data_IF_029852810777
#
_entry.id   IF_029852810777
#
_cell.length_a   1.000
_cell.length_b   1.000
_cell.length_c   1.000
_cell.angle_alpha   90.00
_cell.angle_beta   90.00
_cell.angle_gamma   90.00
#
_symmetry.space_group_name_H-M   'P 1'
#
loop_
_entity.id
_entity.type
_entity.pdbx_description
1 polymer ?
#
# COMPACT_ATOMS: atom_id res chain seq x y z
N UNK A 1 -15.80 -4.91 -9.27
CA UNK A 1 -14.76 -4.63 -8.72
C UNK A 1 -14.24 -5.91 -7.90
N UNK A 2 -13.15 -6.55 -8.32
CA UNK A 2 -13.19 -8.52 -7.14
C UNK A 2 -11.83 -7.92 -6.54
N UNK A 3 -11.73 -7.97 -5.19
CA UNK A 3 -10.73 -8.13 -4.53
C UNK A 3 -10.00 -9.51 -4.37
N UNK A 4 -8.72 -10.00 -4.97
CA UNK A 4 -8.09 -11.04 -4.67
C UNK A 4 -6.40 -11.07 -4.29
N UNK A 5 -5.70 -12.29 -3.86
CA UNK A 5 -4.56 -12.47 -3.74
C UNK A 5 -3.80 -11.86 -5.23
N UNK A 6 -2.83 -11.11 -5.29
CA UNK A 6 -2.17 -10.97 -6.31
C UNK A 6 -0.81 -12.22 -6.78
N UNK A 7 -1.32 -12.76 -7.66
CA UNK A 7 -0.37 -13.92 -8.36
C UNK A 7 0.83 -13.36 -9.06
N UNK A 8 1.85 -14.34 -9.34
CA UNK A 8 3.05 -14.04 -10.58
C UNK A 8 2.34 -13.54 -11.67
N UNK A 9 1.89 -14.00 -12.40
CA UNK A 9 0.89 -13.29 -13.26
C UNK A 9 0.66 -11.82 -13.29
N UNK A 10 0.23 -11.40 -12.33
CA UNK A 10 -0.07 -10.11 -12.16
C UNK A 10 1.76 -8.90 -12.20
N UNK A 11 2.38 -9.56 -12.24
CA UNK A 11 4.01 -8.70 -11.91
C UNK A 11 4.07 -7.87 -12.72
N UNK A 12 4.06 -8.04 -14.30
CA UNK A 12 3.87 -7.41 -15.74
C UNK A 12 3.36 -5.92 -15.34
N UNK A 13 1.61 -6.52 -14.56
CA UNK A 13 0.77 -5.04 -14.53
C UNK A 13 1.36 -4.51 -13.16
N UNK A 14 2.04 -4.80 -12.69
CA UNK A 14 1.89 -3.87 -10.89
C UNK A 14 3.59 -3.49 -11.42
N UNK A 15 4.28 -4.05 -12.10
CA UNK A 15 5.16 -2.96 -12.48
C UNK A 15 5.06 -2.02 -13.31
N UNK A 16 3.77 -2.01 -14.46
CA UNK A 16 4.19 -1.23 -14.99
C UNK A 16 3.21 0.39 -14.69
N UNK A 17 2.50 -0.60 -13.33
CA UNK A 17 1.86 0.72 -12.37
C UNK A 17 2.62 1.43 -11.92
N UNK A 18 3.51 0.59 -11.06
CA UNK A 18 5.02 1.08 -10.08
C UNK A 18 5.67 2.07 -10.61
N UNK A 19 5.78 1.98 -12.32
CA UNK A 19 6.56 2.80 -13.23
C UNK A 19 5.57 4.23 -13.52
N UNK A 20 4.15 4.26 -13.53
CA UNK A 20 3.30 4.76 -13.85
C UNK A 20 3.44 6.26 -12.87
N UNK A 21 3.13 5.46 -11.21
CA UNK A 21 3.08 5.99 -10.45
C UNK A 21 3.76 6.85 -9.69
N UNK A 22 5.07 5.69 -9.05
CA UNK A 22 6.28 6.23 -8.29
C UNK A 22 7.42 6.63 -8.75
N UNK A 23 8.40 7.24 -8.48
CA UNK A 23 9.79 7.44 -8.86
C UNK A 23 10.54 6.29 -8.49
N UNK A 24 10.51 5.91 -7.40
CA UNK A 24 10.71 4.97 -6.56
C UNK A 24 10.33 3.09 -7.11
N UNK A 25 10.09 3.23 -8.35
CA UNK A 25 9.13 2.07 -8.77
C UNK A 25 9.51 0.83 -8.36
N UNK A 26 9.39 -0.06 -7.59
CA UNK A 26 9.63 -1.69 -7.30
C UNK A 26 9.62 -2.14 -8.91
N UNK A 27 10.57 -2.98 -8.84
CA UNK A 27 11.67 -4.07 -9.86
C UNK A 27 10.59 -5.08 -9.66
N UNK A 28 10.36 -6.15 -10.81
CA UNK A 28 9.95 -7.15 -10.93
C UNK A 28 10.69 -8.10 -10.03
N UNK A 29 11.77 -7.85 -9.82
CA UNK A 29 12.36 -8.77 -8.68
C UNK A 29 11.58 -8.58 -6.80
N UNK A 30 11.61 -7.22 -6.79
CA UNK A 30 10.75 -6.85 -5.58
C UNK A 30 9.89 -6.99 -5.48
N UNK A 31 8.49 -7.21 -6.56
CA UNK A 31 7.50 -7.54 -6.79
C UNK A 31 7.67 -8.66 -6.52
N UNK A 32 7.86 -9.98 -6.58
CA UNK A 32 8.06 -11.26 -6.96
C UNK A 32 8.66 -11.63 -5.32
N UNK A 33 9.46 -11.16 -4.96
CA UNK A 33 9.61 -11.14 -3.83
C UNK A 33 9.41 -11.26 -2.47
N UNK A 34 8.16 -9.94 -2.47
CA UNK A 34 6.67 -10.12 -2.06
C UNK A 34 5.70 -10.52 -2.02
N UNK A 35 5.52 -11.40 -3.23
CA UNK A 35 4.63 -12.63 -3.59
C UNK A 35 4.83 -13.88 -2.99
N UNK A 36 6.19 -13.91 -2.80
CA UNK A 36 6.40 -15.36 -2.47
C UNK A 36 7.04 -15.29 -1.02
N UNK A 37 7.32 -14.24 -0.59
CA UNK A 37 7.38 -14.06 1.28
C UNK A 37 5.88 -14.60 1.83
N UNK A 38 6.73 -15.44 3.14
CA UNK A 38 5.46 -15.50 4.34
C UNK A 38 4.83 -14.35 5.26
N UNK A 39 5.46 -13.43 5.29
CA UNK A 39 5.44 -11.98 6.14
C UNK A 39 4.62 -10.70 5.09
N UNK A 40 4.64 -11.40 4.14
CA UNK A 40 3.82 -10.28 3.01
C UNK A 40 2.34 -10.59 2.79
N UNK A 41 1.58 -9.23 2.33
CA UNK A 41 0.31 -9.78 1.67
C UNK A 41 0.17 -8.42 0.64
N UNK A 42 -0.16 -9.46 -0.81
CA UNK A 42 -0.33 -8.45 -1.82
C UNK A 42 -1.72 -8.38 -2.29
N UNK A 43 -2.00 -8.14 -2.88
CA UNK A 43 -3.86 -7.67 -2.84
C UNK A 43 -4.11 -6.87 -3.84
N UNK A 44 -4.67 -7.14 -4.83
CA UNK A 44 -5.26 -6.68 -6.24
C UNK A 44 -6.58 -6.51 -5.60
N UNK A 45 -7.20 -5.36 -6.66
CA UNK A 45 -8.62 -5.08 -7.65
C UNK A 45 -8.19 -5.28 -8.75
N UNK A 46 -9.24 -6.17 -9.37
CA UNK A 46 -9.72 -6.72 -10.48
C UNK A 46 -10.87 -6.20 -11.04
N UNK A 47 -11.21 -6.05 -12.21
CA UNK A 47 -12.68 -5.55 -13.32
C UNK A 47 -11.80 -5.59 -14.25
N UNK A 48 -12.66 -7.09 -14.85
CA UNK A 48 -12.55 -7.15 -16.91
C UNK A 48 -11.40 -7.37 -17.36
N UNK A 49 -10.49 -8.75 -16.18
CA UNK A 49 -8.97 -8.64 -16.14
C UNK A 49 -8.02 -8.29 -16.58
N UNK A 50 -8.63 -6.79 -15.68
CA UNK A 50 -6.87 -5.71 -15.67
C UNK A 50 -7.35 -5.27 -14.27
N UNK A 51 -6.28 -5.46 -13.49
CA UNK A 51 -5.41 -4.88 -12.02
C UNK A 51 -6.10 -3.17 -12.22
N UNK A 52 -6.39 -2.58 -11.18
CA UNK A 52 -7.11 -1.49 -10.83
C UNK A 52 -5.91 -0.63 -9.82
N UNK A 53 -5.74 -1.74 -9.08
CA UNK A 53 -5.16 -1.27 -7.94
C UNK A 53 -4.62 -1.92 -7.28
N UNK A 54 -3.83 -2.09 -6.38
CA UNK A 54 -3.17 -3.39 -5.18
C UNK A 54 -2.71 -2.44 -4.45
N UNK A 55 -2.25 -2.95 -3.05
CA UNK A 55 -2.15 -2.71 -1.61
C UNK A 55 -0.79 -4.19 -1.19
N UNK A 56 0.41 -3.59 -0.50
CA UNK A 56 1.16 -4.70 -0.07
C UNK A 56 1.93 -4.08 1.34
N UNK A 57 1.59 -4.76 2.11
CA UNK A 57 1.83 -5.22 3.57
C UNK A 57 2.12 -6.08 4.41
N UNK A 58 3.19 -5.80 5.30
CA UNK A 58 3.81 -6.98 5.76
C UNK A 58 3.35 -7.30 7.17
N UNK A 59 3.20 -8.18 8.08
CA UNK A 59 2.88 -8.89 9.21
C UNK A 59 4.22 -9.45 9.75
N UNK A 60 4.51 -9.13 11.55
CA UNK A 60 5.09 -9.34 11.94
C UNK A 60 4.80 -9.16 13.39
N UNK A 61 4.30 -10.58 13.88
CA UNK A 61 3.79 -10.55 15.24
C UNK A 61 2.40 -9.59 15.36
N UNK A 62 2.68 -8.72 16.07
CA UNK A 62 1.55 -8.08 16.62
C UNK A 62 1.71 -6.50 15.94
N UNK A 63 2.44 -6.50 14.78
CA UNK A 63 2.49 -5.10 14.13
C UNK A 63 2.78 -5.21 12.69
N UNK A 64 2.14 -4.30 11.79
CA UNK A 64 2.23 -4.10 9.88
C UNK A 64 2.96 -3.10 9.70
N UNK A 65 3.37 -3.26 8.67
CA UNK A 65 3.84 -1.82 8.14
C UNK A 65 3.25 -1.94 6.66
N UNK A 66 2.86 -1.22 6.31
CA UNK A 66 1.94 -0.60 4.89
C UNK A 66 2.75 -0.21 4.04
N UNK A 67 4.07 -1.14 2.86
CA UNK A 67 4.59 -0.85 1.87
C UNK A 67 3.86 0.33 0.80
N UNK A 68 3.07 -0.35 0.17
CA UNK A 68 2.20 0.17 -1.11
C UNK A 68 0.65 -0.13 -0.96
N UNK A 69 0.23 1.14 -1.83
CA UNK A 69 -1.08 1.27 -2.13
C UNK A 69 -1.13 2.28 -3.41
N UNK A 70 -1.55 1.68 -4.27
CA UNK A 70 -1.80 2.54 -5.82
C UNK A 70 -3.14 2.31 -6.70
N UNK A 71 -3.30 3.09 -6.94
CA UNK A 71 -4.58 3.09 -8.08
C UNK A 71 -4.52 3.26 -9.31
N UNK A 72 -4.41 2.55 -10.34
CA UNK A 72 -4.11 3.04 -12.03
C UNK A 72 -4.87 4.79 -11.84
N UNK A 73 -4.25 5.46 -12.40
CA UNK A 73 -4.90 6.81 -12.66
C UNK A 73 -5.76 7.26 -13.41
N UNK A 74 -6.20 6.23 -14.76
CA UNK A 74 -7.63 5.99 -15.03
C UNK A 74 -8.79 5.88 -14.03
N UNK A 75 -8.70 4.78 -13.19
CA UNK A 75 -9.46 4.32 -12.19
C UNK A 75 -9.32 5.09 -10.69
N UNK A 76 -8.81 6.03 -10.74
CA UNK A 76 -8.75 7.03 -9.48
C UNK A 76 -10.31 7.78 -9.19
N UNK A 77 -10.85 8.21 -8.07
CA UNK A 77 -12.14 8.31 -7.37
C UNK A 77 -13.29 7.00 -7.81
N UNK A 78 -12.99 5.81 -7.68
CA UNK A 78 -13.94 4.80 -7.41
C UNK A 78 -14.08 3.98 -6.21
N UNK A 79 -13.20 4.79 -5.15
CA UNK A 79 -13.05 4.07 -3.85
C UNK A 79 -12.11 2.96 -3.73
N UNK A 80 -10.92 2.57 -4.90
CA UNK A 80 -10.48 1.41 -4.63
C UNK A 80 -9.23 1.64 -3.78
N UNK A 81 -8.99 2.88 -3.16
CA UNK A 81 -8.24 2.95 -2.16
C UNK A 81 -8.85 2.63 -0.87
N UNK A 82 -10.13 3.06 -0.65
CA UNK A 82 -11.10 2.72 0.51
C UNK A 82 -11.34 1.26 0.40
N UNK A 83 -11.43 0.84 -0.24
CA UNK A 83 -11.46 -0.85 -0.25
C UNK A 83 -10.57 -1.73 0.07
N UNK A 84 -9.74 -1.03 -0.41
CA UNK A 84 -8.29 -1.88 -0.23
C UNK A 84 -7.87 -1.53 1.11
N UNK A 85 -7.69 -0.66 1.73
CA UNK A 85 -7.70 -0.14 3.00
C UNK A 85 -8.26 -1.26 4.59
N UNK A 86 -10.21 -1.06 3.77
CA UNK A 86 -10.74 -1.86 4.39
C UNK A 86 -10.57 -3.28 4.68
N UNK A 87 -9.93 -3.74 3.41
CA UNK A 87 -9.66 -5.06 3.74
C UNK A 87 -8.61 -5.26 4.21
N UNK A 88 -7.26 -4.87 4.26
CA UNK A 88 -6.05 -4.48 5.02
C UNK A 88 -5.98 -4.88 6.75
N UNK A 89 -7.43 -3.72 7.07
CA UNK A 89 -7.68 -3.41 8.42
C UNK A 89 -8.77 -4.53 8.91
N UNK A 90 -9.38 -5.50 8.05
CA UNK A 90 -10.43 -6.00 8.51
C UNK A 90 -9.36 -7.75 8.69
N UNK A 91 -8.39 -7.91 7.77
CA UNK A 91 -7.69 -8.93 8.03
C UNK A 91 -6.94 -9.02 9.30
N UNK A 92 -6.31 -7.64 9.12
CA UNK A 92 -5.21 -7.19 10.16
C UNK A 92 -6.07 -7.38 12.20
N UNK A 93 -6.83 -7.01 11.97
CA UNK A 93 -7.94 -7.19 12.73
C UNK A 93 -7.99 -8.79 13.33
N UNK A 94 -8.13 -9.75 12.45
CA UNK A 94 -8.37 -10.72 12.22
C UNK A 94 -7.14 -11.98 12.76
N UNK A 95 -5.93 -10.93 12.36
CA UNK A 95 -4.88 -11.40 12.49
C UNK A 95 -4.23 -10.90 14.26
N UNK A 96 -4.97 -10.12 15.03
CA UNK A 96 -4.76 -9.30 16.38
C UNK A 96 -3.42 -8.40 16.05
N UNK A 97 -2.86 -7.80 14.87
CA UNK A 97 -2.47 -7.19 14.58
C UNK A 97 -3.17 -5.84 15.60
N UNK A 98 -1.69 -5.17 16.22
CA UNK A 98 -2.33 -4.39 17.28
C UNK A 98 -2.29 -2.61 16.10
N UNK A 99 -1.02 -3.24 15.70
CA UNK A 99 -0.26 -1.19 15.01
C UNK A 99 0.22 -1.64 13.83
N UNK A 100 0.06 -0.37 13.06
CA UNK A 100 0.29 -0.16 11.47
C UNK A 100 1.29 0.76 11.42
N UNK A 101 2.36 0.78 11.07
CA UNK A 101 3.34 1.91 10.76
C UNK A 101 3.60 1.84 8.71
N UNK A 102 3.54 3.02 8.47
CA UNK A 102 3.90 3.59 7.16
C UNK A 102 4.79 4.51 6.93
N UNK A 103 5.56 4.67 5.77
CA UNK A 103 6.08 5.87 5.54
C UNK A 103 5.32 6.45 3.83
N UNK A 104 5.66 7.76 3.87
CA UNK A 104 5.20 8.48 2.47
C UNK A 104 5.46 10.15 2.47
N UNK A 105 5.43 10.07 0.98
CA UNK A 105 6.12 11.45 0.71
C UNK A 105 5.03 12.69 1.32
N UNK A 106 6.28 13.59 1.77
CA UNK A 106 5.06 14.91 2.78
C UNK A 106 4.33 15.64 1.56
N UNK A 107 4.32 15.65 0.57
CA UNK A 107 3.67 16.45 -0.89
C UNK A 107 2.60 15.82 -1.14
N UNK A 108 2.84 13.89 -0.85
CA UNK A 108 1.65 13.00 -1.48
C UNK A 108 0.15 13.48 -0.15
N UNK A 109 -0.34 14.51 -0.49
CA UNK A 109 -1.70 14.30 -0.02
C UNK A 109 -2.90 13.48 -0.08
N UNK A 110 -3.06 12.76 -1.25
CA UNK A 110 -3.88 11.94 -1.36
C UNK A 110 -4.06 11.12 -0.76
N UNK A 111 -2.56 10.53 -0.60
CA UNK A 111 -2.24 9.11 0.24
C UNK A 111 -2.12 9.45 1.67
N UNK A 112 -2.20 11.02 2.27
CA UNK A 112 -1.95 11.40 3.48
C UNK A 112 -3.76 11.06 4.02
N UNK A 113 -4.15 12.22 3.17
CA UNK A 113 -6.13 12.39 3.66
C UNK A 113 -6.44 10.63 3.86
N UNK A 114 -6.11 9.73 2.96
CA UNK A 114 -6.55 8.58 3.12
C UNK A 114 -6.46 8.09 4.26
N UNK A 115 -4.88 8.16 4.80
CA UNK A 115 -4.69 7.31 5.87
C UNK A 115 -4.87 7.85 7.06
N UNK A 116 -5.24 9.19 6.95
CA UNK A 116 -5.91 9.97 8.32
C UNK A 116 -7.61 9.50 8.44
N UNK A 117 -8.19 9.81 6.96
CA UNK A 117 -9.10 8.69 7.32
C UNK A 117 -9.73 7.99 8.10
N UNK A 118 -8.28 7.03 8.85
CA UNK A 118 -8.52 5.58 8.75
C UNK A 118 -7.92 5.62 10.57
N UNK A 119 -7.51 6.61 10.72
CA UNK A 119 -7.22 7.30 11.85
C UNK A 119 -5.88 7.22 12.05
N UNK A 120 -4.93 6.79 11.06
CA UNK A 120 -3.37 7.16 11.05
C UNK A 120 -3.31 8.67 11.54
N UNK A 121 -1.90 8.80 12.37
CA UNK A 121 -1.22 9.83 12.56
C UNK A 121 0.15 9.70 12.36
N UNK A 122 0.20 11.23 12.60
CA UNK A 122 1.65 11.76 11.90
C UNK A 122 2.49 11.42 13.32
N UNK A 123 3.94 10.62 13.37
CA UNK A 123 4.99 10.34 14.34
C UNK A 123 5.97 10.51 14.11
N UNK A 124 6.24 11.16 12.87
CA UNK A 124 8.10 11.95 12.67
C UNK A 124 8.09 12.05 11.05
N UNK A 125 9.38 12.70 11.07
CA UNK A 125 9.45 13.02 9.84
C UNK A 125 11.03 12.67 9.57
N UNK A 126 11.64 11.96 8.20
CA UNK A 126 12.87 11.55 7.64
C UNK A 126 12.89 12.65 6.57
N UNK A 127 13.71 13.79 6.73
CA UNK A 127 13.98 14.87 5.91
C UNK A 127 15.22 14.04 4.80
N UNK A 128 14.78 14.69 3.50
CA UNK A 128 15.41 14.36 2.51
C UNK A 128 15.22 12.82 2.11
N UNK A 129 14.37 12.02 2.59
CA UNK A 129 14.28 10.22 2.42
C UNK A 129 14.21 10.42 1.08
N UNK A 130 13.39 10.54 0.07
CA UNK A 130 13.02 10.46 -1.55
C UNK A 130 13.71 11.16 -2.27
N UNK A 131 14.20 10.92 -3.27
CA UNK A 131 14.88 11.34 -4.58
C UNK A 131 13.84 11.17 -5.49
N UNK A 132 14.04 12.34 -6.67
CA UNK A 132 13.50 12.44 -7.93
C UNK A 132 12.02 12.52 -7.75
N UNK A 133 11.62 13.11 -6.85
CA UNK A 133 11.94 14.94 -6.78
C UNK A 133 12.34 14.45 -5.34
N UNK A 134 13.50 15.12 -4.72
CA UNK A 134 13.57 15.66 -3.49
C UNK A 134 12.43 15.76 -2.30
N UNK A 135 12.37 14.86 -1.23
CA UNK A 135 11.12 15.06 -0.58
C UNK A 135 10.94 14.30 0.77
N UNK A 136 10.64 15.11 1.79
CA UNK A 136 10.63 14.60 3.25
C UNK A 136 10.06 12.99 3.16
N UNK A 137 10.19 12.34 4.01
CA UNK A 137 9.02 11.15 3.80
C UNK A 137 8.40 11.82 5.33
N UNK A 138 7.43 11.24 5.53
CA UNK A 138 6.05 11.18 6.49
C UNK A 138 5.84 9.75 7.23
N UNK A 139 6.19 9.77 8.42
CA UNK A 139 6.28 8.66 9.41
C UNK A 139 4.37 8.53 9.95
N UNK A 140 3.62 7.41 9.64
CA UNK A 140 2.71 7.37 10.07
C UNK A 140 1.95 6.23 11.31
N UNK A 141 1.64 6.55 12.05
CA UNK A 141 1.01 5.14 12.38
C UNK A 141 -0.52 4.89 12.33
N UNK A 142 -1.25 3.92 12.49
CA UNK A 142 -2.79 3.73 13.18
C UNK A 142 -2.46 2.52 13.87
N UNK A 143 -3.63 2.45 14.71
CA UNK A 143 -4.08 1.13 15.71
C UNK A 143 -5.57 0.90 15.15
N UNK A 144 -4.72 -0.87 15.30
CA UNK A 144 -6.38 -2.10 14.67
C UNK A 144 -6.92 -1.43 15.95
N UNK A 145 -8.13 -1.50 16.03
CA UNK A 145 -9.26 -1.54 16.71
C UNK A 145 -10.09 -3.09 17.01
N UNK A 146 -10.40 -3.63 18.24
CA UNK A 146 -10.86 -5.00 18.05
C UNK A 146 -12.38 -4.66 18.06
#
# INVERSE_FOLDING_TARGET
MWIRPMLLSDVEAIRSLESDIFSDAWSENNIKDSIESKFDYCIVIEEDYRVLAYIVFRVNEDEAELFRIATDMQYRGLGCGHKLMNFMILNLRDMKVKKVFLEVRCKNEDAISLYEHYGFKKIGIRKEYYSDPIDDALLMEGYIKC
#
